data_IF_159031835272
#
_entry.id   IF_159031835272
#
_cell.length_a   1.000
_cell.length_b   1.000
_cell.length_c   1.000
_cell.angle_alpha   90.00
_cell.angle_beta   90.00
_cell.angle_gamma   90.00
#
_symmetry.space_group_name_H-M   'P 1'
#
loop_
_entity.id
_entity.type
_entity.pdbx_description
1 polymer ?
#
# COMPACT_ATOMS: atom_id res chain seq x y z
N UNK A 1 16.83 0.81 -6.82
CA UNK A 1 15.59 -0.08 -6.18
C UNK A 1 16.12 -1.59 -7.23
N UNK A 2 15.07 -2.21 -6.96
CA UNK A 2 15.36 -3.40 -7.78
C UNK A 2 14.86 -3.53 -9.18
N UNK A 3 15.09 -4.17 -9.96
CA UNK A 3 14.85 -4.46 -11.21
C UNK A 3 13.08 -4.04 -11.76
N UNK A 4 12.45 -4.70 -10.93
CA UNK A 4 10.97 -4.88 -11.07
C UNK A 4 10.41 -3.53 -10.49
N UNK A 5 11.25 -3.02 -9.96
CA UNK A 5 10.42 -1.48 -9.13
C UNK A 5 10.49 -0.61 -9.95
N UNK A 6 8.84 -0.17 -9.77
CA UNK A 6 8.96 1.56 -10.38
C UNK A 6 8.84 2.58 -9.44
N UNK A 7 8.89 3.81 -9.69
CA UNK A 7 8.24 4.71 -8.86
C UNK A 7 7.02 5.70 -9.17
N UNK A 8 6.10 5.71 -8.98
CA UNK A 8 5.09 6.81 -9.28
C UNK A 8 5.13 8.03 -8.45
N UNK A 9 4.93 9.37 -8.89
CA UNK A 9 4.87 10.41 -8.06
C UNK A 9 3.72 10.57 -7.56
N UNK A 10 3.60 10.95 -5.95
CA UNK A 10 2.48 11.02 -5.77
C UNK A 10 1.77 12.54 -5.36
N UNK A 11 3.26 13.55 -4.47
CA UNK A 11 2.85 14.44 -4.48
C UNK A 11 4.33 15.10 -4.46
N UNK A 12 4.64 16.53 -4.95
CA UNK A 12 5.68 17.24 -4.50
C UNK A 12 5.49 18.42 -3.85
N UNK A 13 6.15 18.52 -2.43
CA UNK A 13 6.19 20.10 -1.81
C UNK A 13 7.66 20.46 -1.51
N UNK A 14 7.52 21.50 -1.46
CA UNK A 14 8.54 23.18 -1.60
C UNK A 14 8.22 23.34 -0.85
N UNK A 15 9.49 23.40 0.70
CA UNK A 15 9.99 24.55 1.54
C UNK A 15 10.22 25.95 0.89
N UNK A 16 9.75 26.87 2.18
CA UNK A 16 10.18 28.00 2.52
C UNK A 16 11.90 28.39 1.41
N UNK A 17 12.70 27.58 2.36
CA UNK A 17 14.63 27.08 2.42
C UNK A 17 14.63 27.00 0.44
N UNK A 18 13.28 26.55 -0.18
CA UNK A 18 13.88 25.79 -1.52
C UNK A 18 13.71 24.61 -1.97
N UNK A 19 13.95 23.91 -0.06
CA UNK A 19 14.21 21.98 -0.57
C UNK A 19 12.69 21.74 -0.78
N UNK A 20 12.98 20.64 -1.66
CA UNK A 20 11.98 20.18 -2.54
C UNK A 20 11.56 17.95 -1.90
N UNK A 21 10.28 18.03 -1.57
CA UNK A 21 10.31 16.92 -0.86
C UNK A 21 9.22 15.71 -2.07
N UNK A 22 9.50 15.09 -2.78
CA UNK A 22 8.45 14.32 -3.78
C UNK A 22 8.28 13.45 -3.02
N UNK A 23 7.29 12.90 -2.56
CA UNK A 23 6.64 11.20 -2.67
C UNK A 23 6.37 10.62 -3.79
N UNK A 24 7.14 9.38 -3.84
CA UNK A 24 6.52 8.60 -4.32
C UNK A 24 5.99 7.19 -3.91
N UNK A 25 4.84 6.38 -4.84
CA UNK A 25 4.27 5.20 -4.41
C UNK A 25 5.37 3.98 -5.37
N UNK A 26 4.80 3.32 -4.89
CA UNK A 26 5.82 2.30 -5.39
C UNK A 26 5.15 1.02 -6.37
N UNK A 27 5.67 0.44 -7.34
CA UNK A 27 4.94 -0.91 -7.67
C UNK A 27 6.33 -1.80 -7.61
N UNK A 28 6.11 -2.89 -7.97
CA UNK A 28 6.90 -4.16 -8.20
C UNK A 28 6.03 -4.71 -9.22
N UNK A 29 6.69 -5.45 -10.27
CA UNK A 29 6.34 -5.72 -11.30
C UNK A 29 4.60 -5.25 -11.88
N UNK A 30 4.41 -4.40 -11.89
CA UNK A 30 3.56 -3.86 -12.16
C UNK A 30 2.41 -4.00 -11.17
N UNK A 31 2.40 -4.35 -9.93
CA UNK A 31 1.22 -4.67 -8.73
C UNK A 31 1.82 -3.61 -7.64
N UNK A 32 1.04 -2.53 -7.18
CA UNK A 32 0.77 -1.73 -6.18
C UNK A 32 1.77 -2.14 -4.89
N UNK A 33 2.39 -1.06 -4.52
CA UNK A 33 3.60 -1.64 -3.01
C UNK A 33 2.76 -1.41 -1.78
N UNK A 34 1.92 -1.60 -1.04
CA UNK A 34 1.76 -0.91 0.12
C UNK A 34 2.64 -0.94 1.55
N UNK A 35 2.93 0.11 1.83
CA UNK A 35 3.65 0.17 2.77
C UNK A 35 5.26 0.42 2.39
N UNK A 36 5.11 0.49 1.13
CA UNK A 36 6.41 0.57 0.50
C UNK A 36 7.18 2.24 0.36
N UNK A 37 6.07 3.50 0.51
CA UNK A 37 6.34 4.11 -0.10
C UNK A 37 7.90 5.22 0.22
N UNK A 38 7.81 6.26 -0.71
CA UNK A 38 9.34 6.97 -0.27
C UNK A 38 9.74 7.98 -0.48
N UNK A 39 9.91 9.29 0.14
CA UNK A 39 10.20 10.81 -0.01
C UNK A 39 11.70 10.91 -0.25
N UNK A 40 11.92 11.48 -1.79
CA UNK A 40 13.26 12.03 -1.84
C UNK A 40 13.22 13.60 -1.74
N UNK A 41 14.17 13.93 -0.66
CA UNK A 41 14.60 15.29 -0.32
C UNK A 41 15.67 15.97 -1.12
N UNK A 42 15.37 16.98 -2.01
CA UNK A 42 16.05 17.41 -2.67
C UNK A 42 16.57 19.18 -2.26
N UNK A 43 17.58 19.22 -2.05
CA UNK A 43 18.01 20.66 -1.87
C UNK A 43 17.90 21.72 -2.74
N UNK A 44 17.49 22.83 -2.57
CA UNK A 44 17.55 24.10 -3.45
C UNK A 44 17.94 24.08 -4.60
N UNK A 45 19.47 23.33 -4.66
CA UNK A 45 20.55 23.42 -5.37
C UNK A 45 20.32 22.37 -6.66
N UNK A 46 19.28 21.21 -6.03
CA UNK A 46 19.36 20.13 -7.08
C UNK A 46 19.86 18.67 -6.75
N UNK A 47 20.41 19.04 -5.91
CA UNK A 47 20.88 17.84 -5.07
C UNK A 47 20.17 17.30 -3.96
N UNK A 48 20.29 15.62 -4.25
CA UNK A 48 19.99 14.65 -3.31
C UNK A 48 20.09 14.91 -2.17
N UNK A 49 19.55 15.42 -1.09
CA UNK A 49 19.97 15.44 0.63
C UNK A 49 19.86 13.53 1.28
N UNK A 50 18.79 13.29 1.10
CA UNK A 50 18.09 11.75 1.35
C UNK A 50 17.17 10.88 0.77
N UNK A 51 16.83 10.38 1.38
CA UNK A 51 15.35 9.08 1.03
C UNK A 51 14.87 8.59 2.22
N UNK A 52 14.29 9.44 2.66
CA UNK A 52 12.97 8.51 3.82
C UNK A 52 12.31 7.58 3.00
N UNK A 53 12.64 6.38 3.49
CA UNK A 53 11.32 5.15 3.14
C UNK A 53 10.50 4.51 4.42
N UNK A 54 9.33 3.93 4.08
CA UNK A 54 8.78 3.33 4.34
C UNK A 54 8.99 2.27 5.34
N UNK A 55 9.69 1.76 4.31
CA UNK A 55 10.26 -0.34 4.81
C UNK A 55 11.47 0.11 3.84
N UNK A 56 12.60 -0.91 4.82
CA UNK A 56 13.73 -0.27 4.48
C UNK A 56 14.46 -1.98 3.79
N UNK A 57 13.65 -2.88 3.66
CA UNK A 57 13.53 -3.70 2.75
C UNK A 57 13.51 -4.08 1.12
N UNK A 58 14.43 -4.30 0.93
CA UNK A 58 14.03 -5.41 -0.54
C UNK A 58 13.42 -5.64 -1.18
N UNK A 59 12.03 -5.15 -1.77
CA UNK A 59 11.16 -5.66 -2.56
C UNK A 59 11.25 -6.48 -3.52
N UNK A 60 11.40 -7.39 -2.64
CA UNK A 60 11.46 -8.72 -3.59
C UNK A 60 10.73 -10.10 -2.84
N UNK A 61 9.43 -10.60 -3.88
CA UNK A 61 8.65 -11.71 -3.65
C UNK A 61 9.29 -12.99 -4.31
N UNK A 62 9.01 -14.42 -3.39
CA UNK A 62 9.31 -16.20 -4.14
C UNK A 62 8.60 -15.76 -5.60
N UNK A 63 7.00 -15.51 -5.32
CA UNK A 63 6.58 -15.47 -6.62
C UNK A 63 5.24 -14.47 -6.41
N UNK A 64 4.62 -14.60 -7.94
CA UNK A 64 2.85 -13.35 -8.08
C UNK A 64 2.06 -14.39 -8.55
N UNK A 65 2.25 -15.80 -8.13
CA UNK A 65 1.32 -16.47 -8.21
C UNK A 65 0.77 -16.76 -6.81
N UNK A 66 -0.65 -16.16 -6.72
CA UNK A 66 -1.27 -16.41 -5.17
C UNK A 66 -1.91 -18.05 -4.97
N UNK A 67 -1.68 -18.35 -3.69
CA UNK A 67 -2.02 -19.76 -3.42
C UNK A 67 -4.07 -19.67 -3.04
N UNK A 68 -4.40 -18.19 -2.77
CA UNK A 68 -5.45 -18.08 -2.75
C UNK A 68 -6.21 -17.60 -3.38
N UNK A 69 -7.67 -18.28 -3.62
CA UNK A 69 -8.81 -17.24 -4.75
C UNK A 69 -9.19 -15.82 -4.70
N UNK A 70 -9.10 -15.13 -5.27
CA UNK A 70 -9.26 -13.75 -4.89
C UNK A 70 -10.80 -13.80 -4.21
N UNK A 71 -11.94 -14.52 -4.65
CA UNK A 71 -13.15 -14.74 -3.85
C UNK A 71 -13.09 -15.66 -2.70
N UNK A 72 -11.93 -16.31 -2.16
CA UNK A 72 -11.25 -16.75 -0.85
C UNK A 72 -10.81 -15.60 -0.11
N UNK A 73 -9.83 -14.66 -0.77
CA UNK A 73 -9.40 -13.67 0.19
C UNK A 73 -10.77 -12.65 0.66
N UNK A 74 -11.60 -12.27 -0.29
CA UNK A 74 -12.92 -11.07 -0.23
C UNK A 74 -13.52 -12.24 1.32
N UNK A 75 -13.69 -13.65 1.08
CA UNK A 75 -14.62 -14.01 2.55
C UNK A 75 -13.82 -14.06 3.45
N UNK A 76 -12.66 -14.05 3.43
CA UNK A 76 -11.68 -13.72 4.73
C UNK A 76 -11.56 -12.43 5.20
N UNK A 77 -11.42 -11.46 4.19
CA UNK A 77 -11.66 -9.74 4.58
C UNK A 77 -13.12 -9.38 5.18
N UNK A 78 -14.54 -9.90 4.35
CA UNK A 78 -15.70 -9.65 5.45
C UNK A 78 -15.55 -10.04 6.94
N UNK A 79 -14.89 -11.57 6.97
CA UNK A 79 -15.19 -12.11 8.14
C UNK A 79 -14.21 -11.59 9.46
N UNK A 80 -13.19 -10.93 8.78
CA UNK A 80 -12.64 -10.42 9.44
C UNK A 80 -13.17 -8.80 9.94
N UNK A 81 -13.76 -8.02 8.99
CA UNK A 81 -14.35 -6.99 9.00
C UNK A 81 -15.64 -6.98 10.31
N UNK A 82 -16.23 -8.00 10.27
CA UNK A 82 -17.17 -8.45 11.28
C UNK A 82 -16.45 -8.92 12.35
N UNK A 83 -15.44 -9.35 12.80
CA UNK A 83 -14.79 -9.04 14.07
C UNK A 83 -14.52 -8.09 14.38
N UNK A 84 -14.20 -7.20 13.54
CA UNK A 84 -13.75 -5.69 13.91
C UNK A 84 -14.78 -4.60 14.54
N UNK A 85 -16.11 -5.27 14.21
CA UNK A 85 -17.51 -3.86 14.24
C UNK A 85 -18.41 -3.87 13.31
N UNK A 86 -17.94 -4.25 12.45
CA UNK A 86 -18.63 -3.77 10.62
C UNK A 86 -19.55 -4.39 10.84
N UNK A 87 -21.07 -4.05 11.09
CA UNK A 87 -22.12 -4.63 10.79
C UNK A 87 -22.55 -4.54 8.69
N UNK A 88 -23.22 -5.22 8.49
CA UNK A 88 -23.59 -5.19 6.65
C UNK A 88 -22.47 -4.94 6.05
N UNK A 89 -21.55 -5.61 6.18
CA UNK A 89 -19.96 -5.76 5.88
C UNK A 89 -20.34 -6.51 4.39
N UNK A 90 -19.58 -5.90 3.15
CA UNK A 90 -19.65 -6.52 1.81
C UNK A 90 -18.48 -6.09 1.04
N UNK A 91 -17.64 -7.19 0.04
CA UNK A 91 -16.29 -6.76 -0.29
C UNK A 91 -16.63 -6.52 -1.61
N UNK A 92 -16.01 -5.69 -2.68
CA UNK A 92 -16.25 -5.45 -3.99
C UNK A 92 -14.99 -6.04 -4.45
N UNK A 93 -14.43 -7.09 -4.27
CA UNK A 93 -12.74 -7.65 -5.49
C UNK A 93 -11.97 -7.83 -3.97
N UNK A 94 -10.67 -8.40 -4.88
CA UNK A 94 -9.35 -8.58 -4.52
C UNK A 94 -8.42 -8.50 -5.38
N UNK A 95 -7.52 -7.60 -5.17
CA UNK A 95 -6.90 -6.90 -6.11
C UNK A 95 -5.57 -7.40 -5.39
N UNK A 96 -4.51 -7.99 -6.09
CA UNK A 96 -3.00 -8.17 -6.01
C UNK A 96 -2.02 -7.07 -5.92
N UNK A 97 -1.69 -7.15 -4.60
CA UNK A 97 -0.44 -5.93 -4.08
C UNK A 97 0.40 -7.06 -3.95
N UNK A 98 1.60 -6.00 -3.05
CA UNK A 98 2.74 -6.27 -2.91
C UNK A 98 2.58 -5.97 -1.26
N UNK A 99 2.50 -6.45 -0.05
CA UNK A 99 2.48 -5.50 1.07
C UNK A 99 3.56 -5.86 1.38
N UNK A 100 4.04 -4.52 1.96
CA UNK A 100 5.25 -4.20 3.08
C UNK A 100 5.41 -3.28 3.82
N UNK A 101 3.92 -3.35 4.44
CA UNK A 101 3.47 -2.57 5.65
C UNK A 101 4.37 -3.16 6.84
N UNK A 102 4.83 -4.04 7.05
CA UNK A 102 5.67 -4.53 7.93
C UNK A 102 6.31 -5.65 7.45
N UNK A 103 7.92 -5.83 8.07
CA UNK A 103 9.08 -7.30 7.96
C UNK A 103 9.40 -7.26 6.69
N UNK A 104 9.14 -8.27 6.34
CA UNK A 104 9.81 -8.83 4.65
C UNK A 104 8.45 -8.46 4.09
N UNK A 105 8.95 -7.99 2.66
CA UNK A 105 7.70 -8.24 1.64
C UNK A 105 7.03 -9.26 1.17
N UNK A 106 5.76 -9.32 0.98
CA UNK A 106 4.99 -10.59 0.59
C UNK A 106 3.98 -10.22 -0.59
N UNK A 107 3.64 -11.37 -1.23
CA UNK A 107 2.42 -11.11 -1.97
C UNK A 107 1.11 -11.31 -1.61
N UNK A 108 0.16 -9.77 -1.93
CA UNK A 108 -1.38 -10.51 -0.92
C UNK A 108 -2.29 -9.99 -1.55
N UNK A 109 -3.02 -10.26 -0.92
CA UNK A 109 -4.36 -9.39 -1.76
C UNK A 109 -5.25 -8.39 -1.04
N UNK A 110 -5.12 -7.31 -1.10
CA UNK A 110 -5.88 -6.37 -1.04
C UNK A 110 -7.60 -6.00 -1.23
N UNK A 111 -8.41 -6.51 -0.23
CA UNK A 111 -10.08 -6.18 -0.23
C UNK A 111 -10.22 -5.29 0.53
N UNK A 112 -11.66 -4.23 -0.42
CA UNK A 112 -12.15 -3.25 0.30
C UNK A 112 -13.08 -3.45 0.51
N UNK A 113 -13.59 -3.62 2.03
CA UNK A 113 -14.54 -3.74 2.70
C UNK A 113 -15.43 -2.88 3.01
N UNK A 114 -16.34 -2.57 2.56
CA UNK A 114 -17.77 -1.59 2.92
C UNK A 114 -18.53 -1.84 4.06
N UNK A 115 -19.35 -1.39 4.82
CA UNK A 115 -20.15 -1.91 5.57
C UNK A 115 -20.56 -0.29 6.35
N UNK A 116 -21.34 -0.56 7.50
CA UNK A 116 -21.93 0.09 8.41
C UNK A 116 -21.40 -0.49 10.28
N UNK A 117 -20.86 1.06 10.69
CA UNK A 117 -20.85 0.83 11.84
C UNK A 117 -22.32 0.34 12.95
N UNK A 118 -22.18 0.40 14.50
CA UNK A 118 -23.17 0.27 15.21
C UNK A 118 -24.35 1.05 15.01
N UNK A 119 -24.05 2.39 14.92
CA UNK A 119 -24.29 3.89 15.14
C UNK A 119 -25.09 4.27 13.62
N UNK A 120 -24.95 3.56 12.36
CA UNK A 120 -24.77 3.47 11.40
C UNK A 120 -24.47 4.59 10.49
N UNK A 121 -22.99 4.90 10.97
CA UNK A 121 -21.86 5.37 10.10
C UNK A 121 -20.99 4.21 8.92
N UNK A 122 -21.14 5.09 7.63
CA UNK A 122 -20.61 4.40 6.65
C UNK A 122 -18.79 4.11 7.40
N UNK A 123 -18.45 2.36 7.22
CA UNK A 123 -17.29 2.66 6.75
C UNK A 123 -16.72 1.61 5.59
N UNK A 124 -15.09 2.26 5.57
CA UNK A 124 -14.31 1.45 4.67
C UNK A 124 -13.15 0.96 5.04
N UNK A 125 -12.92 -0.58 5.52
CA UNK A 125 -11.84 -1.25 5.97
C UNK A 125 -10.82 -2.14 4.67
N UNK A 126 -9.18 -1.51 4.81
CA UNK A 126 -8.91 -2.36 3.65
C UNK A 126 -8.49 -3.70 4.56
N UNK A 127 -8.16 -4.80 4.24
CA UNK A 127 -7.87 -5.98 4.84
C UNK A 127 -6.88 -6.50 3.31
#
# INVERSE_FOLDING_TARGET
LGAKEKLVVKDVVKDVDGTVHTRYERTYAGLPVLGGDLVVHTAKSGKTEGVTKANKATIKVASLTPKLTPAKAEKQAVSAAKTLGSAKSTADGARKVIWAGSGTPVLAYETVVGGLQDDGTPNQLHV
#
